data_IF_319052388895
#
_entry.id   IF_319052388895
#
_cell.length_a   1.000
_cell.length_b   1.000
_cell.length_c   1.000
_cell.angle_alpha   90.00
_cell.angle_beta   90.00
_cell.angle_gamma   90.00
#
_symmetry.space_group_name_H-M   'P 1'
#
loop_
_entity.id
_entity.type
_entity.pdbx_description
1 polymer ?
#
# COMPACT_ATOMS: atom_id res chain seq x y z
N UNK A 1 25.74 1.49 -57.24
CA UNK A 1 25.76 -0.21 -57.02
C UNK A 1 26.79 0.01 -55.44
N UNK A 2 25.86 -0.57 -54.70
CA UNK A 2 26.30 -0.60 -53.01
C UNK A 2 27.11 -2.35 -53.58
N UNK A 3 27.89 -1.98 -52.70
CA UNK A 3 29.19 -3.16 -52.70
C UNK A 3 28.96 -4.45 -51.97
N UNK A 4 29.07 -5.61 -52.76
CA UNK A 4 28.63 -6.80 -52.46
C UNK A 4 28.87 -6.64 -50.57
N UNK A 5 30.42 -6.75 -50.32
CA UNK A 5 30.84 -6.19 -48.91
C UNK A 5 29.82 -5.48 -48.05
N UNK A 6 29.23 -4.22 -48.61
CA UNK A 6 28.61 -3.58 -47.45
C UNK A 6 27.24 -4.55 -47.50
N UNK A 7 26.54 -5.00 -48.10
CA UNK A 7 25.42 -5.60 -47.77
C UNK A 7 25.30 -6.61 -46.92
N UNK A 8 26.70 -7.66 -47.18
CA UNK A 8 27.00 -8.36 -46.10
C UNK A 8 27.32 -8.05 -45.39
N UNK A 9 28.12 -7.04 -44.81
CA UNK A 9 28.67 -6.20 -43.33
C UNK A 9 26.56 -5.91 -42.64
N UNK A 10 25.59 -5.05 -43.15
CA UNK A 10 24.88 -5.19 -42.96
C UNK A 10 23.77 -6.24 -42.50
N UNK A 11 23.92 -6.94 -43.56
CA UNK A 11 23.15 -8.21 -42.84
C UNK A 11 23.75 -8.76 -41.61
N UNK A 12 25.21 -8.78 -41.66
CA UNK A 12 25.77 -9.44 -40.36
C UNK A 12 25.36 -8.17 -39.12
N UNK A 13 25.12 -7.21 -39.64
CA UNK A 13 24.78 -6.20 -38.23
C UNK A 13 23.26 -6.40 -37.59
N UNK A 14 22.58 -6.82 -38.81
CA UNK A 14 21.15 -7.12 -38.72
C UNK A 14 20.72 -8.21 -38.02
N UNK A 15 21.46 -9.66 -38.26
CA UNK A 15 21.39 -10.42 -37.66
C UNK A 15 22.30 -10.44 -36.15
N UNK A 16 23.12 -9.72 -35.63
CA UNK A 16 23.84 -9.25 -34.33
C UNK A 16 22.44 -8.99 -33.65
N UNK A 17 22.14 -7.62 -34.05
CA UNK A 17 21.03 -7.24 -33.73
C UNK A 17 19.74 -8.16 -33.20
N UNK A 18 19.60 -8.80 -34.53
CA UNK A 18 18.23 -10.22 -33.96
C UNK A 18 18.87 -10.94 -33.12
N UNK A 19 20.25 -11.38 -32.84
CA UNK A 19 20.75 -12.39 -31.80
C UNK A 19 20.69 -11.45 -30.33
N UNK A 20 20.79 -10.53 -30.28
CA UNK A 20 21.11 -9.46 -28.93
C UNK A 20 19.23 -9.63 -28.31
N UNK A 21 18.76 -9.48 -29.50
CA UNK A 21 17.24 -9.71 -28.93
C UNK A 21 16.51 -11.37 -28.84
N UNK A 22 17.43 -12.46 -29.02
CA UNK A 22 17.01 -13.39 -29.13
C UNK A 22 17.04 -13.98 -27.54
N UNK A 23 18.05 -14.09 -26.79
CA UNK A 23 18.17 -15.01 -25.88
C UNK A 23 19.31 -14.31 -24.59
N UNK A 24 18.33 -14.45 -23.32
CA UNK A 24 19.15 -13.76 -22.46
C UNK A 24 19.15 -12.72 -22.53
N UNK A 25 18.18 -11.49 -21.54
CA UNK A 25 18.10 -11.13 -19.84
C UNK A 25 16.73 -10.79 -19.72
N UNK A 26 15.72 -11.08 -20.02
CA UNK A 26 14.62 -10.82 -19.97
C UNK A 26 12.98 -11.67 -19.89
N UNK A 27 13.80 -13.25 -19.46
CA UNK A 27 12.65 -14.20 -18.99
C UNK A 27 13.33 -14.69 -18.08
N UNK A 28 14.50 -14.34 -17.21
CA UNK A 28 15.05 -14.69 -15.56
C UNK A 28 14.59 -13.86 -14.68
N UNK A 29 13.90 -12.56 -14.86
CA UNK A 29 13.27 -12.49 -13.99
C UNK A 29 12.01 -13.37 -13.84
N UNK A 30 11.66 -13.78 -12.80
CA UNK A 30 10.75 -14.80 -12.16
C UNK A 30 9.94 -13.95 -12.15
N UNK A 31 8.59 -14.33 -12.46
CA UNK A 31 7.62 -13.15 -12.16
C UNK A 31 7.81 -12.68 -11.09
N UNK A 32 7.68 -11.23 -10.49
CA UNK A 32 7.54 -11.37 -9.41
C UNK A 32 6.16 -11.65 -8.82
N UNK A 33 6.16 -12.60 -7.46
CA UNK A 33 4.78 -13.51 -7.45
C UNK A 33 3.29 -12.54 -7.01
N UNK A 34 2.93 -11.93 -8.10
CA UNK A 34 1.76 -11.18 -7.94
C UNK A 34 1.10 -12.36 -6.79
N UNK A 35 0.78 -11.96 -5.22
CA UNK A 35 0.24 -12.15 -4.82
C UNK A 35 -1.74 -12.02 -4.99
N UNK A 36 -2.49 -13.24 -5.37
CA UNK A 36 -4.01 -13.05 -5.47
C UNK A 36 -4.47 -12.11 -4.52
N UNK A 37 -5.73 -11.72 -4.71
CA UNK A 37 -6.90 -11.12 -3.90
C UNK A 37 -6.89 -11.78 -2.45
N UNK A 38 -7.68 -13.06 -2.48
CA UNK A 38 -7.53 -13.90 -1.35
C UNK A 38 -6.00 -13.92 0.01
N UNK A 39 -4.87 -14.17 -0.79
CA UNK A 39 -3.53 -13.97 -0.47
C UNK A 39 -3.11 -12.84 0.39
N UNK A 40 -3.41 -11.63 -0.06
CA UNK A 40 -3.13 -10.20 0.00
C UNK A 40 -4.36 -9.92 0.93
N UNK A 41 -5.53 -10.65 0.99
CA UNK A 41 -6.42 -10.44 2.47
C UNK A 41 -6.08 -10.66 3.67
N UNK A 42 -5.91 -12.34 3.32
CA UNK A 42 -4.78 -13.10 4.29
C UNK A 42 -4.26 -12.78 5.22
N UNK A 43 -3.05 -11.83 4.51
CA UNK A 43 -2.13 -11.28 5.32
C UNK A 43 -2.49 -10.20 5.72
N UNK A 44 -3.70 -9.31 5.29
CA UNK A 44 -4.12 -8.07 6.12
C UNK A 44 -5.14 -8.91 7.43
N UNK A 45 -5.51 -9.80 7.64
CA UNK A 45 -6.43 -10.85 8.42
C UNK A 45 -5.46 -11.30 9.12
N UNK A 46 -4.20 -11.57 9.13
CA UNK A 46 -3.40 -12.37 9.87
C UNK A 46 -2.19 -11.09 10.34
N UNK A 47 -2.41 -9.55 10.45
CA UNK A 47 -1.91 -8.49 10.76
C UNK A 47 -2.73 -8.24 12.11
N UNK A 48 -3.96 -8.81 12.33
CA UNK A 48 -4.70 -8.63 13.18
C UNK A 48 -5.70 -7.34 13.22
N UNK A 49 -6.40 -6.99 14.15
CA UNK A 49 -7.07 -5.50 14.43
C UNK A 49 -6.47 -4.71 15.16
N UNK A 50 -5.34 -4.93 15.90
CA UNK A 50 -4.35 -3.37 16.06
C UNK A 50 -3.82 -2.74 14.47
N UNK A 51 -3.22 -3.44 13.74
CA UNK A 51 -2.71 -3.52 12.30
C UNK A 51 -3.64 -2.97 11.58
N UNK A 52 -4.66 -3.49 11.48
CA UNK A 52 -6.17 -2.55 10.85
C UNK A 52 -6.49 -1.52 11.20
N UNK A 53 -6.67 -1.48 12.60
CA UNK A 53 -6.96 0.15 13.09
C UNK A 53 -5.59 1.04 12.54
N UNK A 54 -4.51 0.78 13.13
CA UNK A 54 -3.26 1.54 12.54
C UNK A 54 -3.17 1.95 11.06
N UNK A 55 -3.83 1.10 10.15
CA UNK A 55 -3.49 1.62 8.83
C UNK A 55 -4.92 2.99 8.40
N UNK A 56 -5.23 3.24 9.57
CA UNK A 56 -6.72 4.15 9.86
C UNK A 56 -6.07 5.56 10.70
N UNK A 57 -5.33 5.36 11.68
CA UNK A 57 -4.93 6.53 12.56
C UNK A 57 -3.40 6.51 12.55
N UNK A 58 -2.87 7.43 13.11
CA UNK A 58 -1.69 7.70 13.10
C UNK A 58 -1.38 7.49 14.06
N UNK A 59 -1.34 7.24 15.10
CA UNK A 59 -0.94 6.35 16.40
C UNK A 59 -1.39 5.21 17.13
N UNK A 60 -1.45 4.60 18.18
CA UNK A 60 -1.92 3.51 18.48
C UNK A 60 -1.09 2.32 18.88
N UNK A 61 -1.25 1.04 19.66
CA UNK A 61 -0.85 0.36 20.22
C UNK A 61 -0.60 -0.73 19.12
N UNK A 62 0.75 -1.11 18.37
CA UNK A 62 0.29 -2.24 17.09
C UNK A 62 0.67 -3.91 18.15
N UNK A 63 1.20 -4.11 19.05
CA UNK A 63 1.46 -5.06 19.65
C UNK A 63 1.73 -5.16 21.10
N UNK A 64 0.74 -5.88 21.62
CA UNK A 64 0.99 -5.98 23.41
C UNK A 64 0.41 -7.86 24.01
N UNK A 65 1.85 -7.75 24.51
CA UNK A 65 1.96 -8.65 24.82
C UNK A 65 2.15 -8.80 26.75
N UNK A 66 2.26 -10.02 27.37
CA UNK A 66 3.16 -9.65 28.37
C UNK A 66 4.30 -9.40 29.32
N UNK A 67 5.01 -9.47 27.96
CA UNK A 67 6.68 -9.19 28.09
C UNK A 67 7.16 -7.77 27.44
N UNK A 68 6.12 -7.20 26.35
CA UNK A 68 6.81 -6.60 25.42
C UNK A 68 4.88 -5.96 24.71
N UNK A 69 5.23 -4.49 25.20
CA UNK A 69 4.09 -3.70 24.18
C UNK A 69 4.56 -2.90 23.22
N UNK A 70 4.48 -2.75 21.79
CA UNK A 70 5.04 -2.05 21.54
C UNK A 70 3.90 -0.70 20.62
N UNK A 71 4.33 0.37 20.77
CA UNK A 71 3.17 1.51 20.73
C UNK A 71 4.12 1.90 18.80
N UNK A 72 3.16 2.81 18.36
CA UNK A 72 3.76 3.24 16.79
C UNK A 72 2.89 4.74 16.78
N UNK A 73 3.96 5.63 16.27
CA UNK A 73 3.25 6.87 15.56
C UNK A 73 3.93 7.23 14.49
N UNK A 74 2.36 7.10 13.25
CA UNK A 74 3.43 7.66 11.67
C UNK A 74 3.50 8.97 11.39
N UNK A 75 3.98 9.33 10.24
CA UNK A 75 3.43 10.78 9.68
C UNK A 75 4.04 10.37 8.28
N UNK A 76 3.41 10.80 7.79
CA UNK A 76 3.67 10.70 6.05
C UNK A 76 3.49 12.61 5.16
N UNK A 77 4.53 12.46 4.28
CA UNK A 77 4.50 13.71 3.46
C UNK A 77 4.98 13.09 2.15
N UNK A 78 3.69 12.96 1.05
CA UNK A 78 4.11 12.65 0.09
C UNK A 78 4.65 11.16 -0.30
N UNK A 79 5.37 10.65 -0.89
CA UNK A 79 6.05 9.31 -0.96
C UNK A 79 6.49 9.63 -0.08
N UNK A 80 7.10 9.71 1.48
CA UNK A 80 7.76 9.70 2.25
C UNK A 80 7.11 9.95 3.55
N UNK A 81 7.82 9.10 4.61
CA UNK A 81 7.17 8.55 6.03
C UNK A 81 7.80 8.30 7.31
N UNK A 82 7.78 8.15 8.14
CA UNK A 82 8.38 7.81 9.48
C UNK A 82 7.64 7.21 10.54
N UNK A 83 7.94 6.19 11.18
CA UNK A 83 7.51 5.41 11.96
C UNK A 83 7.85 6.19 13.65
N UNK A 84 7.84 6.72 14.75
CA UNK A 84 8.71 6.20 15.97
C UNK A 84 7.42 5.09 16.61
N UNK A 85 8.93 4.13 17.13
CA UNK A 85 8.26 2.79 17.98
C UNK A 85 8.65 3.28 19.28
N UNK A 86 7.72 2.68 19.48
CA UNK A 86 7.47 2.79 21.75
C UNK A 86 7.86 1.18 21.87
N UNK A 87 8.90 1.13 22.71
CA UNK A 87 9.07 -0.79 22.86
C UNK A 87 9.00 -0.33 24.74
N UNK A 88 7.80 -0.47 25.04
CA UNK A 88 8.03 -1.08 26.56
C UNK A 88 8.07 -1.90 26.73
N UNK A 89 9.17 -2.22 28.05
CA UNK A 89 9.23 -3.84 28.67
C UNK A 89 8.37 -3.86 29.68
N UNK A 90 7.63 -5.11 29.47
CA UNK A 90 6.76 -5.18 30.62
C UNK A 90 6.72 -6.48 31.53
N UNK A 91 7.97 -7.06 31.28
CA UNK A 91 8.57 -8.30 31.67
C UNK A 91 9.50 -7.60 32.87
N UNK A 92 9.51 -8.29 34.65
CA UNK A 92 10.18 -8.01 35.61
C UNK A 92 11.71 -8.10 35.64
N UNK A 93 12.13 -8.32 34.20
CA UNK A 93 13.44 -8.77 34.21
C UNK A 93 13.86 -7.75 32.37
N UNK A 94 15.77 -7.79 32.39
CA UNK A 94 15.66 -6.82 31.13
C UNK A 94 15.66 -8.08 30.03
N UNK A 95 15.27 -7.26 29.03
CA UNK A 95 14.82 -8.25 27.33
C UNK A 95 16.18 -7.86 27.26
N UNK A 96 17.30 -9.49 26.92
CA UNK A 96 18.40 -9.21 25.93
C UNK A 96 18.70 -9.92 24.75
N UNK A 97 19.23 -9.09 24.15
CA UNK A 97 19.67 -9.92 22.46
C UNK A 97 18.66 -8.60 21.79
N UNK A 98 18.04 -7.51 22.28
CA UNK A 98 16.92 -6.81 21.60
C UNK A 98 17.41 -6.32 20.30
N UNK A 99 16.56 -6.50 19.02
CA UNK A 99 16.70 -6.49 17.68
C UNK A 99 15.45 -6.50 17.31
N UNK A 100 15.61 -5.62 16.18
CA UNK A 100 14.12 -4.84 15.37
C UNK A 100 14.94 -4.94 13.71
N UNK A 101 14.28 -6.12 13.15
CA UNK A 101 14.20 -6.21 11.35
C UNK A 101 13.31 -5.91 11.01
N UNK A 102 13.95 -5.46 9.46
CA UNK A 102 12.50 -5.07 8.49
C UNK A 102 12.69 -6.54 7.42
N UNK A 103 11.33 -6.50 7.41
CA UNK A 103 11.63 -7.81 5.92
C UNK A 103 11.82 -6.97 4.70
N UNK A 104 12.84 -7.39 3.52
CA UNK A 104 13.51 -7.07 2.77
C UNK A 104 12.26 -6.23 1.59
N UNK A 105 12.62 -5.31 1.00
CA UNK A 105 11.39 -4.16 0.46
C UNK A 105 12.13 -3.89 -1.14
N UNK A 106 11.67 -4.14 -2.12
CA UNK A 106 11.50 -3.45 -3.54
C UNK A 106 11.24 -2.53 -3.81
N UNK A 107 9.83 -1.99 -2.59
CA UNK A 107 8.92 -1.18 -2.62
C UNK A 107 9.18 -0.22 -1.98
N UNK A 108 9.59 -0.40 -1.02
CA UNK A 108 9.96 0.45 0.28
C UNK A 108 11.46 0.58 0.74
N UNK A 109 12.07 1.87 0.53
CA UNK A 109 13.79 1.92 0.63
C UNK A 109 13.01 2.21 2.48
N UNK A 110 13.86 1.93 3.45
CA UNK A 110 13.58 2.28 4.47
C UNK A 110 15.78 2.49 5.29
N UNK A 111 15.20 2.98 6.51
CA UNK A 111 16.04 3.92 7.36
C UNK A 111 16.20 3.53 8.68
N UNK A 112 16.25 2.09 9.51
CA UNK A 112 16.34 2.16 10.75
C UNK A 112 17.16 2.59 11.55
N UNK A 113 17.20 3.28 12.89
CA UNK A 113 18.24 4.29 13.27
C UNK A 113 18.25 3.10 14.40
N UNK A 114 19.63 2.62 14.90
CA UNK A 114 19.52 2.09 16.01
C UNK A 114 19.04 1.64 17.46
N UNK A 115 19.32 1.01 17.54
CA UNK A 115 18.06 0.57 18.91
C UNK A 115 19.43 -0.05 19.78
N UNK A 116 19.64 -0.31 21.57
CA UNK A 116 20.41 -0.98 21.75
C UNK A 116 19.61 -1.83 22.27
N UNK A 117 20.49 -3.25 22.38
CA UNK A 117 20.57 -4.90 22.40
C UNK A 117 19.56 -4.98 24.03
N UNK A 118 19.65 -4.24 24.48
CA UNK A 118 18.88 -4.49 25.97
C UNK A 118 18.05 -3.22 26.45
N UNK A 119 17.02 -3.80 27.06
CA UNK A 119 15.47 -2.74 26.85
C UNK A 119 15.42 -3.33 28.83
N UNK A 120 15.50 -2.43 29.56
CA UNK A 120 15.63 -2.93 31.05
C UNK A 120 14.09 -3.18 31.95
N UNK A 121 13.94 -3.33 32.77
CA UNK A 121 12.96 -3.83 33.02
C UNK A 121 11.93 -2.65 33.35
N UNK A 122 10.65 -2.69 32.38
CA UNK A 122 9.88 -1.27 32.82
C UNK A 122 10.18 -0.24 31.87
N UNK A 123 11.70 -0.23 31.38
CA UNK A 123 12.00 0.81 30.21
C UNK A 123 10.84 1.09 29.19
N UNK A 124 11.14 1.85 28.53
CA UNK A 124 10.59 2.34 27.11
C UNK A 124 11.59 3.16 26.41
N UNK A 125 11.84 2.64 25.15
CA UNK A 125 12.79 2.99 24.27
C UNK A 125 12.01 3.44 22.96
N UNK A 126 12.82 4.00 22.61
CA UNK A 126 12.05 4.71 20.97
C UNK A 126 13.14 4.33 19.92
N UNK A 127 12.92 4.28 18.77
CA UNK A 127 13.65 4.06 17.67
C UNK A 127 12.45 4.63 16.38
N UNK A 128 13.38 5.35 15.34
CA UNK A 128 13.24 5.91 14.64
C UNK A 128 13.04 5.22 13.42
N UNK A 129 12.37 4.94 12.21
CA UNK A 129 12.07 4.42 11.00
C UNK A 129 12.10 5.56 10.00
N UNK A 130 12.53 6.35 9.19
CA UNK A 130 12.51 6.52 7.78
C UNK A 130 12.31 6.01 6.75
N UNK A 131 11.33 6.30 5.67
CA UNK A 131 10.70 4.88 4.63
C UNK A 131 10.37 6.27 3.09
N UNK A 132 10.68 5.71 2.45
CA UNK A 132 10.00 5.96 1.18
C UNK A 132 9.81 5.13 0.35
N UNK A 133 8.54 5.42 -0.63
CA UNK A 133 7.32 4.73 -1.17
C UNK A 133 8.60 4.52 -2.61
N UNK A 134 8.85 3.85 -2.85
CA UNK A 134 9.84 3.83 -4.28
C UNK A 134 8.79 3.40 -5.52
N UNK A 135 7.93 2.41 -5.02
CA UNK A 135 6.99 2.45 -5.98
C UNK A 135 6.21 1.90 -5.50
N UNK A 136 4.23 1.78 -5.86
CA UNK A 136 3.25 1.01 -5.70
C UNK A 136 3.54 -0.64 -4.67
N UNK A 137 2.87 -0.75 -3.73
CA UNK A 137 2.72 -2.01 -3.21
C UNK A 137 1.33 -2.32 -2.28
N UNK A 138 1.06 -3.58 -2.65
CA UNK A 138 -0.32 -4.18 -1.98
C UNK A 138 -0.18 -4.73 -0.40
N UNK A 139 1.59 -5.28 -0.12
CA UNK A 139 1.33 -5.99 0.88
C UNK A 139 2.27 -4.61 2.17
N UNK A 140 1.48 -4.58 3.19
CA UNK A 140 2.39 -3.44 4.42
C UNK A 140 3.42 -4.45 4.53
N UNK A 141 4.84 -3.74 4.78
CA UNK A 141 6.05 -4.29 5.42
C UNK A 141 6.13 -5.16 6.92
N UNK A 142 6.73 -6.12 6.72
CA UNK A 142 7.19 -6.97 8.08
C UNK A 142 8.08 -6.53 9.35
N UNK A 143 7.77 -6.67 10.41
CA UNK A 143 8.72 -6.14 11.25
C UNK A 143 8.66 -7.41 12.08
N UNK A 144 10.19 -7.12 12.10
CA UNK A 144 10.87 -8.91 13.02
C UNK A 144 11.27 -8.31 13.97
N UNK A 145 10.71 -8.43 15.51
CA UNK A 145 11.13 -8.22 16.71
C UNK A 145 11.63 -9.60 17.32
N UNK A 146 12.91 -9.39 17.60
CA UNK A 146 13.31 -10.75 18.63
C UNK A 146 14.09 -10.24 19.88
N UNK A 147 13.95 -11.17 21.19
CA UNK A 147 14.54 -10.56 22.36
C UNK A 147 15.03 -12.28 23.19
N UNK A 148 15.78 -12.15 24.01
CA UNK A 148 15.91 -13.31 24.64
C UNK A 148 15.46 -12.44 26.02
N UNK A 149 14.26 -13.73 26.67
CA UNK A 149 13.46 -13.28 27.90
C UNK A 149 14.16 -14.50 29.11
N UNK A 150 15.06 -13.64 30.03
CA UNK A 150 15.87 -14.45 31.10
C UNK A 150 14.60 -15.41 32.01
N UNK A 151 14.74 -16.78 31.91
CA UNK A 151 14.14 -17.37 33.17
C UNK A 151 14.26 -16.74 34.08
N UNK A 152 13.04 -17.02 34.92
CA UNK A 152 13.35 -16.93 36.63
C UNK A 152 13.55 -17.99 37.69
N UNK A 153 13.40 -19.39 36.96
CA UNK A 153 13.52 -20.40 38.14
C UNK A 153 15.00 -21.09 37.26
N UNK A 154 15.55 -21.10 38.37
CA UNK A 154 16.98 -21.76 38.21
C UNK A 154 16.74 -23.35 37.61
N UNK A 155 18.03 -23.34 36.56
CA UNK A 155 17.85 -24.75 35.67
C UNK A 155 17.20 -24.70 34.66
N UNK A 156 16.43 -23.89 34.47
CA UNK A 156 15.40 -23.51 33.51
C UNK A 156 16.33 -22.60 32.53
N UNK A 157 16.15 -22.76 30.95
CA UNK A 157 17.37 -21.60 29.93
C UNK A 157 16.37 -20.63 29.73
N UNK A 158 16.64 -19.52 29.05
CA UNK A 158 16.56 -18.27 28.66
C UNK A 158 15.38 -18.84 27.55
N UNK A 159 14.10 -17.97 27.23
CA UNK A 159 13.50 -17.81 25.99
C UNK A 159 13.97 -16.86 25.01
N UNK A 160 14.20 -17.75 23.70
CA UNK A 160 14.21 -16.68 22.61
C UNK A 160 12.80 -16.50 21.98
N UNK A 161 12.66 -15.33 21.70
CA UNK A 161 11.23 -15.01 21.11
C UNK A 161 10.98 -14.47 19.94
N UNK A 162 10.48 -14.88 19.09
CA UNK A 162 10.28 -13.81 17.66
C UNK A 162 9.50 -13.80 17.48
N UNK A 163 9.06 -12.27 17.31
CA UNK A 163 7.19 -11.79 16.39
C UNK A 163 7.33 -11.20 15.42
N UNK A 164 6.76 -11.60 14.21
CA UNK A 164 6.63 -10.97 13.45
C UNK A 164 5.09 -10.40 13.22
N UNK A 165 5.51 -8.73 12.91
CA UNK A 165 4.19 -8.22 12.71
C UNK A 165 3.92 -6.92 11.41
N UNK A 166 2.99 -6.76 11.25
CA UNK A 166 2.74 -6.55 9.63
C UNK A 166 2.77 -4.83 10.27
N UNK A 167 3.25 -3.82 9.61
CA UNK A 167 3.82 -2.27 9.88
C UNK A 167 2.41 -1.68 9.53
N UNK A 168 1.38 -0.65 10.22
CA UNK A 168 0.54 -0.17 9.29
C UNK A 168 1.07 0.75 8.41
N UNK A 169 2.10 0.46 7.47
CA UNK A 169 2.39 1.04 6.11
C UNK A 169 2.24 0.66 4.43
N UNK A 170 0.57 1.05 4.73
CA UNK A 170 0.05 1.26 3.29
C UNK A 170 0.06 1.91 2.21
N UNK A 171 -0.36 2.06 1.50
CA UNK A 171 0.00 2.66 0.30
C UNK A 171 -1.56 3.91 0.28
N UNK A 172 -2.50 3.58 1.16
CA UNK A 172 -3.32 4.82 1.23
C UNK A 172 -2.81 5.60 2.21
N UNK A 173 -1.76 5.44 2.76
CA UNK A 173 -1.06 6.79 3.70
C UNK A 173 0.19 7.70 2.78
N UNK A 174 0.07 7.26 1.66
CA UNK A 174 0.77 7.72 0.40
C UNK A 174 -0.29 8.25 -0.48
N UNK A 175 -1.33 8.51 -0.26
CA UNK A 175 -2.69 9.00 -1.06
C UNK A 175 -2.55 10.77 -0.50
N UNK A 176 -2.75 11.68 -1.17
CA UNK A 176 -3.94 13.06 -1.15
C UNK A 176 -4.97 13.38 -1.38
N UNK A 177 -5.66 14.08 -0.77
CA UNK A 177 -6.82 13.95 -1.36
C UNK A 177 -6.83 15.48 -2.30
N UNK A 178 -7.12 14.70 -4.19
CA UNK A 178 -7.75 15.58 -4.98
C UNK A 178 -8.75 16.75 -4.77
N UNK A 179 -8.61 17.95 -4.37
CA UNK A 179 -9.17 19.35 -4.51
C UNK A 179 -9.68 19.64 -5.27
N UNK A 180 -11.10 20.22 -5.53
CA UNK A 180 -11.65 20.70 -6.52
C UNK A 180 -11.65 20.09 -8.10
N UNK A 181 -11.97 18.59 -7.71
CA UNK A 181 -13.10 17.87 -8.82
C UNK A 181 -13.96 17.84 -9.56
N UNK A 182 -14.55 18.64 -9.86
CA UNK A 182 -16.14 18.55 -10.63
C UNK A 182 -16.40 17.43 -10.90
N UNK A 183 -18.08 17.09 -10.81
CA UNK A 183 -18.14 16.36 -11.08
C UNK A 183 -18.18 15.58 -12.35
N UNK A 184 -18.21 16.37 -13.35
CA UNK A 184 -17.98 16.22 -14.78
C UNK A 184 -16.63 15.88 -14.96
N UNK A 185 -15.54 16.38 -14.40
CA UNK A 185 -14.17 16.31 -14.57
C UNK A 185 -14.21 14.78 -14.21
N UNK A 186 -14.63 14.40 -13.00
CA UNK A 186 -14.64 12.99 -12.69
C UNK A 186 -15.20 12.00 -13.82
N UNK A 187 -16.19 12.12 -13.95
CA UNK A 187 -17.35 11.64 -14.74
C UNK A 187 -16.18 10.97 -16.28
N UNK A 188 -15.92 11.75 -16.78
CA UNK A 188 -14.63 12.35 -17.87
C UNK A 188 -13.56 11.32 -17.92
N UNK A 189 -12.63 11.43 -16.69
CA UNK A 189 -11.65 11.07 -15.97
C UNK A 189 -11.67 9.54 -16.28
N UNK A 190 -13.15 9.23 -15.53
CA UNK A 190 -13.36 7.71 -15.63
C UNK A 190 -13.65 7.09 -16.35
N UNK A 191 -14.83 7.64 -17.20
CA UNK A 191 -14.72 6.82 -18.64
C UNK A 191 -13.38 6.60 -19.21
N UNK A 192 -12.33 7.85 -19.60
CA UNK A 192 -11.55 7.88 -20.03
C UNK A 192 -10.28 6.68 -19.24
N UNK A 193 -10.48 6.74 -18.11
CA UNK A 193 -9.76 5.41 -17.28
C UNK A 193 -8.80 4.30 -18.00
N UNK A 194 -10.06 3.84 -18.97
CA UNK A 194 -10.08 2.73 -19.45
C UNK A 194 -9.44 3.37 -21.44
N UNK A 195 -9.11 3.98 -21.20
CA UNK A 195 -8.03 4.36 -22.65
C UNK A 195 -6.81 4.88 -22.45
N UNK A 196 -6.21 4.98 -23.53
CA UNK A 196 -4.33 5.54 -23.41
C UNK A 196 -4.00 6.90 -23.88
N UNK A 197 -4.96 8.20 -23.26
CA UNK A 197 -4.69 9.21 -23.83
C UNK A 197 -4.37 9.80 -22.41
N UNK A 198 -2.61 9.92 -21.67
CA UNK A 198 -2.11 10.11 -20.81
C UNK A 198 -1.92 11.91 -20.74
N UNK A 199 -1.25 12.66 -21.80
CA UNK A 199 -1.45 14.15 -21.79
C UNK A 199 -2.60 14.59 -21.42
N UNK A 200 -3.86 14.60 -21.75
CA UNK A 200 -5.10 15.14 -21.57
C UNK A 200 -5.12 14.86 -19.67
N UNK A 201 -5.35 13.81 -19.39
CA UNK A 201 -5.55 13.52 -17.88
C UNK A 201 -4.58 14.26 -17.08
N UNK A 202 -2.90 14.05 -17.25
CA UNK A 202 -2.25 14.92 -16.51
C UNK A 202 -2.28 16.74 -16.19
N UNK A 203 -2.89 16.94 -17.77
CA UNK A 203 -3.15 18.53 -17.95
C UNK A 203 -5.10 18.71 -16.73
N UNK A 204 -5.55 17.59 -16.82
CA UNK A 204 -7.04 18.15 -16.26
C UNK A 204 -6.52 18.08 -15.08
N UNK A 205 -5.74 16.89 -14.40
CA UNK A 205 -5.77 16.66 -13.02
C UNK A 205 -4.32 17.80 -12.43
N UNK A 206 -3.52 18.63 -13.53
CA UNK A 206 -2.66 19.73 -12.92
C UNK A 206 -1.35 19.12 -12.68
N UNK A 207 -1.09 17.77 -13.06
CA UNK A 207 0.30 17.46 -12.92
C UNK A 207 1.44 18.16 -13.96
N UNK A 208 2.36 18.02 -13.99
CA UNK A 208 3.63 18.40 -14.55
C UNK A 208 3.99 17.74 -15.75
N UNK A 209 3.94 17.20 -16.60
CA UNK A 209 4.64 16.36 -17.67
C UNK A 209 6.02 16.52 -17.19
N UNK A 210 6.80 15.64 -16.73
CA UNK A 210 8.55 15.45 -16.50
C UNK A 210 8.78 14.12 -17.65
N UNK A 211 9.64 14.25 -18.33
CA UNK A 211 10.08 13.44 -19.28
C UNK A 211 11.20 12.19 -19.19
N UNK A 212 10.90 12.10 -17.95
CA UNK A 212 11.62 10.81 -17.35
C UNK A 212 11.06 9.29 -18.53
N UNK A 213 11.71 7.92 -17.38
CA UNK A 213 11.03 6.36 -18.00
C UNK A 213 9.37 6.18 -17.83
N UNK A 214 9.22 7.39 -17.20
CA UNK A 214 7.48 6.83 -16.83
C UNK A 214 7.00 7.09 -18.38
N UNK A 215 7.50 7.11 -19.36
CA UNK A 215 6.92 6.77 -20.90
C UNK A 215 6.61 5.31 -21.71
N UNK A 216 6.94 4.72 -20.79
CA UNK A 216 6.62 3.02 -20.89
C UNK A 216 5.17 2.45 -20.77
N UNK A 217 4.99 3.39 -19.49
CA UNK A 217 3.61 2.93 -18.53
C UNK A 217 2.27 3.81 -18.79
N UNK A 218 2.65 5.17 -20.32
CA UNK A 218 2.01 5.95 -20.08
C UNK A 218 0.67 5.52 -21.29
N UNK A 219 0.55 4.57 -21.76
CA UNK A 219 -0.37 4.53 -23.20
C UNK A 219 -1.28 3.36 -21.92
N UNK A 220 -1.21 2.75 -21.18
CA UNK A 220 -2.07 1.74 -20.65
C UNK A 220 -3.68 2.32 -19.66
N UNK A 221 -4.46 1.01 -19.57
CA UNK A 221 -5.40 1.67 -19.06
C UNK A 221 -5.54 1.73 -17.67
N UNK A 222 -6.36 2.17 -17.23
CA UNK A 222 -5.93 1.96 -15.53
C UNK A 222 -6.38 0.53 -14.85
N UNK A 223 -6.28 -0.43 -14.02
CA UNK A 223 -6.14 -1.32 -13.69
C UNK A 223 -7.92 -1.11 -13.09
N UNK A 224 -8.54 -1.37 -12.78
CA UNK A 224 -9.85 -1.77 -11.91
C UNK A 224 -9.87 -2.83 -11.14
N UNK A 225 -10.68 -2.80 -9.59
CA UNK A 225 -10.34 -3.77 -8.47
C UNK A 225 -11.87 -3.39 -8.50
N UNK A 226 -13.34 -4.51 -8.57
CA UNK A 226 -14.21 -4.81 -8.04
C UNK A 226 -14.60 -5.46 -7.12
N UNK A 227 -15.18 -5.05 -6.17
CA UNK A 227 -15.62 -6.10 -4.69
C UNK A 227 -16.92 -5.69 -4.41
N UNK A 228 -17.41 -7.14 -4.25
CA UNK A 228 -18.68 -6.92 -3.12
C UNK A 228 -18.55 -7.24 -1.92
N UNK A 229 -18.40 -7.06 0.03
CA UNK A 229 -17.97 -7.19 0.85
C UNK A 229 -19.54 -7.05 1.76
N UNK A 230 -19.54 -7.76 2.72
CA UNK A 230 -20.47 -7.14 3.93
C UNK A 230 -20.04 -6.25 4.66
N UNK A 231 -20.91 -5.45 5.33
CA UNK A 231 -20.42 -4.28 6.45
C UNK A 231 -19.86 -4.73 7.55
N UNK A 232 -19.67 -4.32 8.32
CA UNK A 232 -18.74 -5.06 10.12
C UNK A 232 -19.89 -5.33 10.37
N UNK A 233 -20.25 -6.69 11.58
CA UNK A 233 -21.21 -6.92 11.90
C UNK A 233 -21.41 -6.24 12.83
N UNK A 234 -22.85 -5.85 13.15
CA UNK A 234 -23.40 -4.70 14.33
C UNK A 234 -23.12 -3.36 14.08
N UNK A 235 -22.23 -3.12 12.69
CA UNK A 235 -22.64 -1.60 12.93
C UNK A 235 -23.04 -1.68 10.96
N UNK A 236 -23.96 -0.20 10.88
CA UNK A 236 -24.11 0.25 9.68
C UNK A 236 -23.71 1.41 9.46
N UNK A 237 -23.31 1.77 8.59
CA UNK A 237 -22.64 3.18 8.43
C UNK A 237 -23.89 3.92 7.18
N UNK A 238 -23.93 5.19 7.89
CA UNK A 238 -24.07 5.95 6.92
C UNK A 238 -23.36 6.27 5.79
N UNK A 239 -23.89 7.37 4.90
CA UNK A 239 -23.49 8.08 3.92
C UNK A 239 -22.23 9.08 4.75
N UNK A 240 -22.49 9.67 5.45
CA UNK A 240 -21.98 10.95 6.40
C UNK A 240 -20.20 10.08 6.89
N UNK A 241 -20.73 8.76 7.41
CA UNK A 241 -19.63 8.62 8.44
C UNK A 241 -18.70 7.83 7.33
N UNK A 242 -19.42 7.30 6.34
CA UNK A 242 -18.36 6.72 5.07
C UNK A 242 -17.65 7.88 4.24
N UNK A 243 -17.90 9.01 3.87
CA UNK A 243 -17.38 9.93 3.67
C UNK A 243 -16.64 10.57 4.42
N UNK A 244 -16.80 10.35 6.00
CA UNK A 244 -15.55 10.97 7.06
C UNK A 244 -14.70 10.07 6.88
N UNK A 245 -14.62 8.76 6.42
CA UNK A 245 -13.90 7.58 6.23
C UNK A 245 -12.60 8.12 5.09
N UNK A 246 -13.36 8.01 3.88
CA UNK A 246 -12.67 8.36 2.62
C UNK A 246 -11.59 9.49 3.00
N UNK A 247 -12.22 10.57 3.98
CA UNK A 247 -11.36 11.93 3.67
C UNK A 247 -10.44 11.63 5.05
N UNK A 248 -10.81 11.13 6.06
CA UNK A 248 -9.71 10.88 7.17
C UNK A 248 -8.96 9.93 7.59
N UNK A 249 -9.36 8.56 6.74
CA UNK A 249 -8.75 7.70 6.79
C UNK A 249 -7.87 6.95 5.70
N UNK A 250 -8.64 7.54 4.30
CA UNK A 250 -7.89 6.92 3.40
C UNK A 250 -7.46 8.24 2.32
N UNK A 251 -7.54 9.40 3.30
CA UNK A 251 -6.87 10.56 2.42
C UNK A 251 -7.60 10.95 1.17
N UNK A 252 -8.97 10.42 0.84
CA UNK A 252 -9.31 10.71 -0.65
C UNK A 252 -10.62 11.93 -0.06
N UNK A 253 -10.85 13.02 -1.46
CA UNK A 253 -11.81 14.24 -1.38
C UNK A 253 -12.68 13.73 -1.83
N UNK A 254 -13.97 13.89 -1.65
CA UNK A 254 -15.32 13.47 -1.76
C UNK A 254 -15.92 14.36 -2.92
N UNK A 255 -16.13 13.74 -4.35
CA UNK A 255 -17.01 14.34 -5.41
C UNK A 255 -18.14 14.37 -5.57
N UNK A 256 -19.19 15.35 -5.23
CA UNK A 256 -20.38 15.54 -5.05
C UNK A 256 -21.30 15.70 -6.56
N UNK A 257 -22.03 14.92 -6.68
CA UNK A 257 -23.25 15.11 -8.16
C UNK A 257 -22.33 14.33 -8.97
N UNK A 258 -21.65 13.10 -8.86
CA UNK A 258 -21.36 12.17 -9.85
C UNK A 258 -22.43 11.21 -10.15
N UNK A 259 -23.05 10.26 -8.79
CA UNK A 259 -23.94 9.32 -9.02
C UNK A 259 -25.39 10.25 -8.15
N UNK A 260 -26.31 9.90 -8.81
CA UNK A 260 -27.43 10.24 -8.16
C UNK A 260 -28.28 9.65 -7.62
N UNK A 261 -27.59 8.33 -7.32
CA UNK A 261 -27.72 7.74 -5.87
C UNK A 261 -27.08 7.99 -4.56
N UNK A 262 -28.27 8.48 -3.83
CA UNK A 262 -28.22 8.52 -2.44
C UNK A 262 -27.03 7.92 -1.69
N UNK A 263 -27.02 6.54 -2.20
CA UNK A 263 -26.38 5.28 -0.91
C UNK A 263 -25.01 5.30 -1.65
N UNK A 264 -24.70 6.40 -2.82
CA UNK A 264 -23.13 6.21 -3.61
C UNK A 264 -22.34 7.28 -3.26
N UNK A 265 -21.43 7.00 -2.87
CA UNK A 265 -20.00 7.84 -2.57
C UNK A 265 -19.19 7.71 -3.80
N UNK A 266 -18.76 8.73 -3.98
CA UNK A 266 -17.44 8.82 -5.32
C UNK A 266 -15.79 9.52 -4.25
N UNK A 267 -14.85 9.23 -4.41
CA UNK A 267 -13.67 10.00 -4.11
C UNK A 267 -12.61 9.85 -5.19
N UNK A 268 -11.51 10.69 -4.83
CA UNK A 268 -10.76 11.18 -6.09
C UNK A 268 -9.28 11.65 -4.75
N UNK A 269 -8.25 10.73 -5.38
CA UNK A 269 -7.11 11.05 -4.62
C UNK A 269 -6.01 11.22 -5.65
N UNK A 270 -4.77 11.13 -5.07
CA UNK A 270 -3.45 11.07 -6.26
C UNK A 270 -2.34 10.34 -4.86
N UNK A 271 -1.80 9.03 -5.51
CA UNK A 271 -0.96 8.43 -4.84
C UNK A 271 0.89 9.23 -5.32
N UNK A 272 1.74 9.28 -3.97
CA UNK A 272 2.58 9.64 -4.30
C UNK A 272 3.99 8.20 -4.21
N UNK A 273 4.85 7.71 -5.63
CA UNK A 273 5.73 7.28 -5.50
C UNK A 273 6.95 7.86 -5.89
N UNK A 274 8.27 7.57 -5.28
CA UNK A 274 9.86 7.97 -6.21
C UNK A 274 9.71 7.85 -7.56
N UNK A 275 9.70 7.06 -7.90
CA UNK A 275 9.64 6.08 -9.28
C UNK A 275 8.36 6.63 -10.22
N UNK A 276 7.54 7.31 -9.89
CA UNK A 276 6.83 8.43 -10.95
C UNK A 276 7.21 9.88 -10.45
N UNK A 277 7.44 10.76 -11.67
CA UNK A 277 7.56 11.28 -11.37
C UNK A 277 6.25 12.62 -11.38
N UNK A 278 4.94 11.88 -11.50
CA UNK A 278 3.79 12.58 -11.53
C UNK A 278 3.05 11.49 -10.41
N UNK A 279 2.33 12.16 -9.59
CA UNK A 279 1.51 11.62 -8.87
C UNK A 279 -0.09 11.13 -9.46
N UNK A 280 -0.48 9.73 -9.19
CA UNK A 280 -1.07 8.76 -10.05
C UNK A 280 -2.52 9.30 -9.22
N UNK A 281 -3.39 9.37 -10.32
CA UNK A 281 -4.84 9.60 -9.98
C UNK A 281 -5.30 8.41 -9.18
N UNK A 282 -6.10 8.17 -8.53
CA UNK A 282 -7.17 7.38 -7.82
C UNK A 282 -8.47 7.39 -7.65
N UNK A 283 -9.16 6.91 -8.40
CA UNK A 283 -10.77 6.80 -8.42
C UNK A 283 -11.31 6.00 -7.73
N UNK A 284 -12.38 6.48 -6.64
CA UNK A 284 -13.11 5.55 -5.86
C UNK A 284 -14.62 5.78 -5.74
N UNK A 285 -15.28 4.40 -6.25
CA UNK A 285 -17.12 4.77 -6.14
C UNK A 285 -17.45 3.38 -5.07
N UNK A 286 -18.10 3.42 -4.07
CA UNK A 286 -18.41 3.08 -2.78
C UNK A 286 -19.91 2.85 -3.12
N UNK A 287 -21.20 1.83 -3.48
CA UNK A 287 -22.21 1.87 -3.48
C UNK A 287 -22.54 1.18 -2.23
N UNK A 288 -23.50 1.48 -1.52
CA UNK A 288 -24.17 0.67 -0.12
C UNK A 288 -25.50 0.35 -0.53
N UNK A 289 -25.67 -0.44 -0.18
CA UNK A 289 -26.87 -1.58 -0.09
C UNK A 289 -27.42 -2.37 1.39
N UNK A 290 -28.03 -0.91 1.93
CA UNK A 290 -28.33 -1.02 3.44
C UNK A 290 -29.41 -2.13 3.99
N UNK A 291 -30.38 -2.28 3.05
CA UNK A 291 -30.95 -3.63 3.17
C UNK A 291 -29.99 -4.90 3.06
N UNK A 292 -29.43 -5.22 2.53
CA UNK A 292 -28.54 -6.51 2.34
C UNK A 292 -27.19 -6.63 2.94
N UNK A 293 -26.79 -5.34 3.87
CA UNK A 293 -25.62 -4.76 4.44
C UNK A 293 -24.39 -5.10 3.83
N UNK A 294 -24.47 -5.15 2.41
CA UNK A 294 -23.54 -5.10 1.25
C UNK A 294 -23.18 -3.45 0.80
N UNK A 295 -21.47 -3.47 0.50
CA UNK A 295 -20.93 -2.23 -0.35
C UNK A 295 -20.56 -2.83 -1.62
N UNK A 296 -20.88 -2.56 -2.61
CA UNK A 296 -20.57 -2.50 -4.07
C UNK A 296 -19.13 -1.52 -4.14
N UNK A 297 -17.75 -2.05 -4.41
CA UNK A 297 -16.65 -0.96 -4.24
C UNK A 297 -15.91 -1.21 -5.59
N UNK A 298 -15.74 0.07 -6.24
CA UNK A 298 -14.74 -0.11 -7.13
C UNK A 298 -14.18 1.24 -6.98
N UNK A 299 -12.35 0.68 -7.59
CA UNK A 299 -11.30 1.46 -7.58
C UNK A 299 -10.39 1.66 -8.91
N UNK A 300 -10.35 2.66 -9.21
CA UNK A 300 -9.40 2.42 -10.60
C UNK A 300 -8.02 3.38 -9.86
N UNK A 301 -7.09 3.13 -10.45
CA UNK A 301 -5.33 3.31 -10.55
C UNK A 301 -4.41 3.03 -11.81
N UNK A 302 -3.58 3.45 -11.38
CA UNK A 302 -2.38 3.39 -12.54
C UNK A 302 -1.74 1.87 -12.57
N UNK A 303 -1.76 1.33 -11.29
CA UNK A 303 -1.37 -0.35 -11.57
C UNK A 303 -2.05 -1.05 -10.47
N UNK A 304 -1.86 -2.13 -10.57
CA UNK A 304 -2.96 -3.28 -10.12
C UNK A 304 -2.75 -2.76 -8.51
N UNK A 305 -1.92 -2.55 -8.02
CA UNK A 305 -0.79 -2.76 -6.45
C UNK A 305 -2.24 -1.29 -6.31
N UNK A 306 -1.83 -0.16 -7.02
CA UNK A 306 -3.01 0.71 -6.02
C UNK A 306 -4.25 0.46 -6.20
N UNK A 307 -5.07 -0.21 -7.12
CA UNK A 307 -6.43 -0.24 -7.11
C UNK A 307 -6.56 -1.03 -5.89
N UNK A 308 -5.52 -2.26 -5.88
CA UNK A 308 -5.72 -3.32 -4.88
C UNK A 308 -5.94 -2.67 -3.31
N UNK A 309 -4.14 -1.94 -3.17
CA UNK A 309 -4.05 -1.35 -2.17
C UNK A 309 -5.06 -0.16 -1.36
N UNK A 310 -5.94 0.55 -1.98
CA UNK A 310 -7.14 1.54 -1.86
C UNK A 310 -8.38 0.11 -1.38
N UNK A 311 -8.32 -0.54 -2.69
CA UNK A 311 -9.43 -1.42 -2.04
C UNK A 311 -9.60 -1.80 -0.66
N UNK A 312 -8.50 -2.65 -0.61
CA UNK A 312 -8.23 -3.48 0.22
C UNK A 312 -8.52 -2.63 2.07
N UNK A 313 -8.04 -1.60 2.15
CA UNK A 313 -7.65 -0.19 3.37
C UNK A 313 -9.53 0.08 3.51
N UNK A 314 -10.02 0.30 2.44
CA UNK A 314 -11.22 0.75 2.53
C UNK A 314 -11.83 -0.39 3.36
N UNK A 315 -11.93 -1.72 2.21
CA UNK A 315 -12.22 -2.58 2.91
C UNK A 315 -12.37 -3.31 4.71
N UNK A 316 -10.77 -2.72 5.20
CA UNK A 316 -10.32 -2.83 6.34
C UNK A 316 -11.14 -2.01 7.31
N UNK A 317 -11.38 -0.77 6.74
CA UNK A 317 -12.20 0.34 7.19
C UNK A 317 -13.60 -0.10 7.82
N UNK A 318 -14.30 -0.52 6.69
CA UNK A 318 -15.62 -1.16 6.86
C UNK A 318 -16.51 -1.82 6.39
N UNK A 319 -15.09 -2.63 6.27
CA UNK A 319 -16.09 -4.46 5.89
C UNK A 319 -15.64 -5.53 6.56
N UNK A 320 -16.19 -6.53 6.48
CA UNK A 320 -15.75 -8.08 6.88
C UNK A 320 -14.77 -8.37 5.81
N UNK A 321 -13.23 -8.53 5.86
CA UNK A 321 -12.29 -8.87 4.87
C UNK A 321 -12.62 -10.38 4.99
N UNK A 322 -13.23 -11.26 5.37
CA UNK A 322 -13.42 -12.42 5.28
C UNK A 322 -14.81 -12.70 4.36
N UNK A 323 -15.28 -12.06 3.72
CA UNK A 323 -16.95 -11.82 3.30
C UNK A 323 -16.83 -11.41 1.79
N UNK A 324 -15.54 -11.05 1.37
CA UNK A 324 -14.68 -10.75 -0.22
C UNK A 324 -15.36 -11.69 -1.04
N UNK A 325 -15.95 -10.74 -2.05
CA UNK A 325 -16.33 -11.96 -3.53
C UNK A 325 -15.67 -11.00 -4.50
N UNK A 326 -14.93 -11.44 -5.20
CA UNK A 326 -13.96 -10.46 -6.27
C UNK A 326 -14.93 -10.58 -7.63
N UNK A 327 -15.00 -9.50 -8.12
CA UNK A 327 -15.77 -9.38 -9.45
C UNK A 327 -14.49 -8.95 -10.44
N UNK A 328 -13.69 -10.11 -10.90
CA UNK A 328 -12.73 -10.00 -11.93
C UNK A 328 -13.48 -10.09 -13.63
#
# INVERSE_FOLDING_TARGET
EESADEEEERRRREEERRTMVSHGDLEDLAPAFVLSTSQIIAEWIAGGPTFRGLCLKPEGVLFDSPSLQIGVKTQYSKAAGRVMFFYGNRAPVPLKNFSITLSPSTSLAFQLKPIKGILEAGEQAQQLLNFVCLQEFALPPELIVSFTLPSHQPGIPDQEIEHKLRLPICLTKFVTPKQNVTAAQFIHLWKNSQGNDYVERASLMGGEVGGGMGGAMVGMPFFEYSAVFKMILGKVFDVNEIKMIFKNCLHLDIVDGVDSTPSSVVAVGECWTQSNPVCTPVFVRLQTREEMQLFRMTVRGHTNDTAWGIGISLMAAIGELETVQDQS
#
